data_IF_374811995048
#
_entry.id   IF_374811995048
#
_cell.length_a   1.000
_cell.length_b   1.000
_cell.length_c   1.000
_cell.angle_alpha   90.00
_cell.angle_beta   90.00
_cell.angle_gamma   90.00
#
_symmetry.space_group_name_H-M   'P 1'
#
loop_
_entity.id
_entity.type
_entity.pdbx_description
1 polymer ?
#
# COMPACT_ATOMS: atom_id res chain seq x y z
N UNK A 1 36.59 3.92 -19.42
CA UNK A 1 35.47 2.56 -18.98
C UNK A 1 35.65 2.66 -17.40
N UNK A 2 36.53 3.44 -17.20
CA UNK A 2 36.66 3.26 -15.27
C UNK A 2 35.69 4.24 -14.85
N UNK A 3 34.97 5.47 -15.85
CA UNK A 3 34.12 6.56 -15.36
C UNK A 3 32.76 6.13 -15.33
N UNK A 4 32.48 4.94 -16.09
CA UNK A 4 31.27 4.50 -16.62
C UNK A 4 30.63 3.59 -15.49
N UNK A 5 31.64 3.04 -14.95
CA UNK A 5 31.52 1.73 -13.88
C UNK A 5 31.25 2.79 -12.10
N UNK A 6 31.98 3.77 -11.90
CA UNK A 6 31.61 4.22 -11.25
C UNK A 6 30.31 5.37 -11.22
N UNK A 7 29.55 5.82 -12.09
CA UNK A 7 28.58 6.17 -12.79
C UNK A 7 27.15 4.82 -12.11
N UNK A 8 27.54 3.96 -12.80
CA UNK A 8 26.38 2.84 -12.49
C UNK A 8 26.62 2.46 -10.49
N UNK A 9 27.39 2.43 -9.79
CA UNK A 9 27.62 1.99 -8.86
C UNK A 9 26.74 3.04 -7.87
N UNK A 10 27.09 4.00 -8.50
CA UNK A 10 26.47 5.64 -7.85
C UNK A 10 24.69 5.50 -7.82
N UNK A 11 24.24 5.79 -9.19
CA UNK A 11 23.04 5.30 -9.52
C UNK A 11 22.31 3.81 -8.77
N UNK A 12 22.87 2.83 -8.80
CA UNK A 12 22.65 1.59 -7.82
C UNK A 12 22.41 2.11 -6.22
N UNK A 13 23.41 2.88 -5.66
CA UNK A 13 23.23 3.12 -4.17
C UNK A 13 22.03 4.53 -4.15
N UNK A 14 22.21 4.98 -4.86
CA UNK A 14 21.13 6.09 -4.69
C UNK A 14 19.65 5.48 -5.03
N UNK A 15 19.66 4.58 -5.58
CA UNK A 15 18.13 3.75 -5.99
C UNK A 15 17.90 2.61 -5.23
N UNK A 16 19.25 2.53 -4.08
CA UNK A 16 18.60 1.51 -2.41
C UNK A 16 18.53 2.76 -1.06
N UNK A 17 18.84 3.74 -1.10
CA UNK A 17 18.66 4.67 -0.06
C UNK A 17 17.36 5.50 -0.47
N UNK A 18 16.83 5.30 -1.62
CA UNK A 18 15.60 5.88 -1.93
C UNK A 18 14.40 4.85 -1.44
N UNK A 19 14.63 3.42 -1.26
CA UNK A 19 13.90 2.14 -1.26
C UNK A 19 13.58 2.43 -0.26
N UNK A 20 15.19 2.13 0.74
CA UNK A 20 14.79 2.68 2.62
C UNK A 20 14.01 3.52 3.02
N UNK A 21 14.59 5.15 2.60
CA UNK A 21 13.82 6.38 2.65
C UNK A 21 12.21 6.50 2.72
N UNK A 22 11.25 5.27 1.63
CA UNK A 22 10.05 5.05 1.13
C UNK A 22 9.41 4.64 1.87
N UNK A 23 10.30 2.76 2.53
CA UNK A 23 9.76 2.22 3.25
C UNK A 23 9.47 2.58 4.65
N UNK A 24 10.60 3.18 5.24
CA UNK A 24 10.86 3.89 6.67
C UNK A 24 9.34 4.71 6.99
N UNK A 25 9.16 5.69 5.80
CA UNK A 25 8.35 6.49 5.79
C UNK A 25 6.74 5.95 5.88
N UNK A 26 6.66 4.69 5.52
CA UNK A 26 5.58 3.46 5.40
C UNK A 26 5.31 3.54 6.77
N UNK A 27 6.40 3.01 7.41
CA UNK A 27 6.36 2.48 8.88
C UNK A 27 5.65 3.43 9.61
N UNK A 28 6.20 4.97 9.32
CA UNK A 28 6.24 6.38 9.96
C UNK A 28 4.97 6.58 10.41
N UNK A 29 4.24 6.57 8.90
CA UNK A 29 2.69 6.58 8.27
C UNK A 29 1.43 5.76 9.05
N UNK A 30 2.01 4.47 9.28
CA UNK A 30 1.17 3.43 9.76
C UNK A 30 1.47 3.55 11.17
N UNK A 31 2.69 3.81 12.02
CA UNK A 31 2.30 3.88 13.28
C UNK A 31 1.35 5.21 13.57
N UNK A 32 1.85 6.56 13.16
CA UNK A 32 0.47 7.76 13.41
C UNK A 32 -1.09 7.25 13.32
N UNK A 33 -1.03 6.15 12.07
CA UNK A 33 -2.68 5.97 12.06
C UNK A 33 -2.50 5.08 12.82
N UNK A 34 -2.29 4.25 13.52
CA UNK A 34 -2.51 2.92 14.72
C UNK A 34 -2.82 4.14 15.82
N UNK A 35 -1.57 5.36 16.49
CA UNK A 35 -2.03 6.20 17.01
C UNK A 35 -2.84 6.88 17.21
N UNK A 36 -3.64 7.06 16.21
CA UNK A 36 -4.79 8.14 15.78
C UNK A 36 -6.33 7.73 15.97
N UNK A 37 -5.96 6.47 15.24
CA UNK A 37 -7.28 5.42 15.09
C UNK A 37 -7.64 4.49 16.76
N UNK A 38 -6.29 4.02 17.63
CA UNK A 38 -6.46 3.33 18.51
C UNK A 38 -7.38 1.93 17.99
N UNK A 39 -7.80 1.62 18.69
CA UNK A 39 -9.27 0.50 18.67
C UNK A 39 -10.32 0.75 18.16
N UNK A 40 -10.55 1.94 18.08
CA UNK A 40 -11.96 2.82 17.67
C UNK A 40 -11.26 3.16 16.43
N UNK A 41 -11.69 2.51 15.17
CA UNK A 41 -11.72 3.02 13.79
C UNK A 41 -12.78 4.19 13.56
N UNK A 42 -12.82 4.98 14.47
CA UNK A 42 -14.21 6.09 13.97
C UNK A 42 -13.72 7.11 13.44
N UNK A 43 -13.99 7.25 11.98
CA UNK A 43 -13.67 7.80 11.31
C UNK A 43 -13.04 9.29 11.65
N UNK A 44 -11.85 9.76 11.58
CA UNK A 44 -11.51 11.00 11.46
C UNK A 44 -11.71 11.90 10.16
N UNK A 45 -12.34 11.08 8.99
CA UNK A 45 -12.92 11.54 7.80
C UNK A 45 -14.15 11.76 7.44
N UNK A 46 -14.59 13.07 7.23
CA UNK A 46 -16.17 13.46 6.81
C UNK A 46 -16.87 12.17 5.85
N UNK A 47 -16.09 12.38 4.86
CA UNK A 47 -16.27 10.86 4.18
C UNK A 47 -15.05 9.90 3.53
N UNK A 48 -15.15 8.63 4.46
CA UNK A 48 -14.21 7.52 3.94
C UNK A 48 -13.47 7.38 3.23
N UNK A 49 -12.73 6.69 3.02
CA UNK A 49 -12.17 6.20 1.57
C UNK A 49 -12.82 4.60 1.03
N UNK A 50 -13.85 4.92 -0.59
CA UNK A 50 -13.84 3.63 -0.64
C UNK A 50 -13.45 3.65 -2.67
N UNK A 51 -13.65 2.23 -2.57
CA UNK A 51 -12.94 1.53 -3.92
C UNK A 51 -13.50 2.28 -4.67
N UNK A 52 -12.82 2.49 -6.16
CA UNK A 52 -13.66 2.64 -7.55
C UNK A 52 -13.95 1.23 -8.15
N UNK A 53 -15.75 1.71 -8.66
CA UNK A 53 -15.66 0.25 -9.37
C UNK A 53 -14.97 -0.71 -10.23
N UNK A 54 -14.28 0.05 -11.07
CA UNK A 54 -13.54 0.16 -12.12
C UNK A 54 -12.56 -1.05 -11.57
N UNK A 55 -12.40 -1.23 -10.23
CA UNK A 55 -11.24 -1.96 -9.57
C UNK A 55 -11.37 -3.32 -9.07
N UNK A 56 -13.09 -3.41 -9.20
CA UNK A 56 -13.87 -4.62 -8.59
C UNK A 56 -13.07 -5.66 -8.94
N UNK A 57 -12.78 -5.64 -10.55
CA UNK A 57 -12.29 -7.19 -11.52
C UNK A 57 -11.13 -7.05 -11.02
N UNK A 58 -9.56 -6.39 -10.60
CA UNK A 58 -8.42 -6.39 -10.59
C UNK A 58 -8.97 -7.16 -8.80
N UNK A 59 -9.66 -7.05 -7.67
CA UNK A 59 -9.79 -7.49 -6.48
C UNK A 59 -10.01 -8.51 -6.89
N UNK A 60 -11.28 -9.55 -7.27
CA UNK A 60 -11.49 -10.79 -7.79
C UNK A 60 -9.88 -11.43 -8.32
N UNK A 61 -9.12 -11.16 -9.34
CA UNK A 61 -8.13 -11.50 -9.99
C UNK A 61 -7.24 -11.63 -8.74
N UNK A 62 -7.41 -10.99 -7.77
CA UNK A 62 -5.79 -10.64 -6.73
C UNK A 62 -6.35 -11.64 -5.86
N UNK A 63 -7.37 -11.79 -5.42
CA UNK A 63 -8.04 -12.61 -4.73
C UNK A 63 -8.05 -14.13 -5.08
N UNK A 64 -8.28 -14.53 -6.17
CA UNK A 64 -7.78 -15.78 -7.37
C UNK A 64 -6.49 -15.86 -7.26
N UNK A 65 -5.13 -14.85 -7.21
CA UNK A 65 -3.73 -15.27 -6.99
C UNK A 65 -3.61 -15.67 -6.03
N UNK A 66 -4.12 -14.84 -4.61
CA UNK A 66 -3.90 -15.21 -3.72
C UNK A 66 -4.04 -16.44 -2.92
N UNK A 67 -5.09 -16.98 -3.43
CA UNK A 67 -5.73 -18.54 -2.92
C UNK A 67 -4.78 -19.38 -3.68
N UNK A 68 -4.35 -19.04 -4.72
CA UNK A 68 -3.42 -20.31 -5.24
C UNK A 68 -2.13 -20.20 -4.90
N UNK A 69 -1.60 -18.94 -4.38
CA UNK A 69 -0.19 -18.91 -3.73
C UNK A 69 0.25 -19.10 -2.45
N UNK A 70 -1.41 -18.54 -1.58
CA UNK A 70 -0.93 -19.18 0.33
C UNK A 70 -1.89 -19.67 0.68
N UNK A 71 -1.81 -20.74 1.61
CA UNK A 71 -2.25 -21.12 2.47
C UNK A 71 -3.67 -20.28 3.39
N UNK A 72 -3.29 -19.30 2.85
CA UNK A 72 -4.78 -18.31 3.75
C UNK A 72 -6.21 -18.18 3.39
N UNK A 73 -7.13 -18.69 3.89
CA UNK A 73 -8.23 -18.31 3.52
C UNK A 73 -8.71 -16.86 3.07
N UNK A 74 -8.26 -15.63 3.52
CA UNK A 74 -8.27 -14.67 3.79
C UNK A 74 -6.90 -13.74 3.97
N UNK A 75 -6.23 -12.63 3.27
CA UNK A 75 -5.59 -12.06 3.74
C UNK A 75 -5.64 -10.36 4.02
N UNK A 76 -4.95 -9.84 5.04
CA UNK A 76 -5.80 -8.57 5.46
C UNK A 76 -4.47 -7.74 4.95
N UNK A 77 -4.88 -6.79 3.93
CA UNK A 77 -3.82 -5.80 3.86
C UNK A 77 -4.26 -4.42 4.27
N UNK A 78 -3.44 -3.54 5.20
CA UNK A 78 -3.40 -2.20 5.47
C UNK A 78 -2.99 -1.33 4.30
N UNK A 79 -2.94 0.18 3.43
CA UNK A 79 -3.12 0.13 2.42
C UNK A 79 -3.10 1.95 2.77
N UNK A 80 -2.15 2.29 2.84
CA UNK A 80 -2.61 4.14 2.70
C UNK A 80 -2.78 4.32 1.32
N UNK A 81 -3.81 5.42 1.80
CA UNK A 81 -4.60 6.03 0.07
C UNK A 81 -4.08 7.30 -0.42
N UNK A 82 -3.39 7.65 -0.66
CA UNK A 82 -2.63 9.15 -1.55
C UNK A 82 -4.27 10.13 -1.27
N UNK A 83 -4.45 11.49 -1.63
CA UNK A 83 -4.95 12.53 -2.10
C UNK A 83 -5.89 12.43 -3.62
N UNK A 84 -4.79 11.58 -4.23
CA UNK A 84 -5.53 11.12 -5.53
C UNK A 84 -6.05 9.70 -5.92
N UNK A 85 -6.17 9.19 -4.77
CA UNK A 85 -6.77 7.86 -4.90
C UNK A 85 -5.71 6.40 -5.02
N UNK A 86 -4.50 7.08 -4.47
CA UNK A 86 -3.72 5.94 -5.17
C UNK A 86 -3.12 5.40 -3.78
N UNK A 87 -2.90 3.63 -3.93
CA UNK A 87 -2.32 3.10 -2.61
C UNK A 87 -0.91 3.45 -3.10
N UNK A 88 -0.37 4.02 -1.42
CA UNK A 88 1.07 4.45 -1.86
C UNK A 88 1.94 3.57 -0.26
N UNK A 89 1.11 2.75 0.27
CA UNK A 89 2.00 2.36 1.45
C UNK A 89 1.05 0.44 1.79
N UNK A 90 1.96 -0.46 2.26
CA UNK A 90 1.08 -1.59 2.32
C UNK A 90 1.51 -2.26 3.50
N UNK A 91 0.80 -2.86 4.19
CA UNK A 91 1.04 -3.58 6.10
C UNK A 91 0.02 -4.74 5.59
N UNK A 92 0.91 -5.77 5.55
CA UNK A 92 -0.05 -7.52 5.23
C UNK A 92 -0.19 -8.08 6.46
N UNK A 93 -0.96 -7.97 7.22
CA UNK A 93 -1.50 -8.70 9.00
C UNK A 93 -1.12 -10.22 8.96
N UNK A 94 -0.50 -11.01 7.89
CA UNK A 94 -0.24 -11.85 8.08
C UNK A 94 0.91 -12.09 7.42
N UNK A 95 1.73 -13.26 7.91
CA UNK A 95 3.65 -13.40 7.22
C UNK A 95 3.19 -14.09 6.01
N UNK A 96 4.11 -13.39 5.03
CA UNK A 96 3.98 -14.13 3.86
C UNK A 96 5.50 -13.94 3.16
N UNK A 97 5.75 -14.85 1.81
CA UNK A 97 6.72 -15.28 1.77
C UNK A 97 7.15 -13.93 0.69
N UNK A 98 8.62 -13.49 0.64
CA UNK A 98 8.73 -12.12 0.39
C UNK A 98 8.55 -11.87 -1.09
N UNK A 99 8.65 -12.97 -2.03
CA UNK A 99 8.52 -12.98 -3.25
C UNK A 99 6.66 -13.09 -3.89
N UNK A 100 6.05 -13.74 -2.62
CA UNK A 100 4.24 -14.00 -3.24
C UNK A 100 3.95 -12.48 -2.32
N UNK A 101 4.55 -11.80 -1.77
CA UNK A 101 4.19 -10.73 -1.14
C UNK A 101 4.92 -9.14 -1.88
N UNK A 102 5.79 -9.43 -2.78
CA UNK A 102 5.91 -8.33 -3.90
C UNK A 102 4.98 -8.77 -4.82
N UNK A 103 4.76 -9.73 -5.28
CA UNK A 103 3.99 -9.83 -6.15
C UNK A 103 2.52 -9.48 -6.03
N UNK A 104 2.11 -9.29 -5.05
CA UNK A 104 0.90 -9.23 -4.41
C UNK A 104 0.86 -7.61 -4.19
N UNK A 105 1.59 -7.25 -3.37
CA UNK A 105 2.28 -5.62 -3.71
C UNK A 105 2.17 -4.95 -5.33
N UNK A 106 2.46 -5.25 -5.96
CA UNK A 106 2.54 -5.20 -7.52
C UNK A 106 0.99 -5.29 -8.56
N UNK A 107 0.35 -6.16 -7.69
CA UNK A 107 -1.42 -6.29 -8.19
C UNK A 107 -1.78 -4.66 -7.36
N UNK A 108 -1.73 -4.68 -5.69
CA UNK A 108 -2.78 -3.62 -5.13
C UNK A 108 -2.34 -2.59 -6.01
N UNK A 109 -0.71 -2.18 -5.90
CA UNK A 109 -0.88 -0.62 -6.62
C UNK A 109 -1.37 -0.47 -7.71
N UNK A 110 -2.36 -1.15 -8.23
CA UNK A 110 -2.73 -0.70 -9.80
C UNK A 110 -4.56 -0.67 -9.19
N UNK A 111 -4.91 -1.14 -7.91
CA UNK A 111 -6.26 -0.33 -7.67
C UNK A 111 -6.46 1.14 -7.49
N UNK A 112 -8.04 1.67 -7.82
CA UNK A 112 -8.24 2.98 -7.48
C UNK A 112 -9.12 2.82 -6.29
N UNK A 113 -8.60 4.33 -5.66
CA UNK A 113 -10.21 4.91 -4.86
C UNK A 113 -10.24 6.04 -5.05
N UNK A 114 -11.84 6.17 -4.12
CA UNK A 114 -12.17 7.54 -4.20
C UNK A 114 -11.60 8.12 -2.90
N UNK A 115 -10.57 8.86 -2.72
CA UNK A 115 -9.95 9.81 -1.80
C UNK A 115 -10.90 9.83 -0.59
N UNK A 116 -10.53 9.73 0.74
CA UNK A 116 -11.33 10.65 2.18
C UNK A 116 -11.12 12.05 1.98
N UNK A 117 -12.48 12.12 2.46
CA UNK A 117 -12.34 13.98 2.17
C UNK A 117 -12.96 14.33 3.90
N UNK A 118 -11.92 15.53 3.77
CA UNK A 118 -12.15 16.30 5.54
C UNK A 118 -12.14 17.70 4.68
N UNK A 119 -13.52 18.39 5.44
CA UNK A 119 -13.87 19.87 4.90
C UNK A 119 -13.94 20.43 3.55
N UNK A 120 -14.49 19.36 2.89
CA UNK A 120 -14.28 19.56 1.40
C UNK A 120 -12.64 19.16 0.67
N UNK A 121 -11.95 18.59 1.13
CA UNK A 121 -10.64 18.63 0.96
C UNK A 121 -10.02 17.20 0.74
N UNK A 122 -9.34 16.68 -0.75
CA UNK A 122 -9.28 15.12 -0.55
C UNK A 122 -7.83 15.06 0.73
N UNK A 123 -7.67 13.54 0.99
CA UNK A 123 -6.77 14.15 1.70
C UNK A 123 -5.97 12.43 2.08
N UNK A 124 -4.83 12.27 2.74
CA UNK A 124 -4.23 10.77 2.80
C UNK A 124 -5.60 10.09 3.43
N UNK A 125 -5.21 9.09 3.32
CA UNK A 125 -6.33 8.07 4.52
C UNK A 125 -5.94 6.51 4.21
N UNK A 126 -6.18 5.94 5.06
CA UNK A 126 -6.20 4.63 5.42
C UNK A 126 -7.28 3.56 5.18
N UNK A 127 -6.73 2.52 4.37
CA UNK A 127 -8.07 1.37 3.91
C UNK A 127 -7.21 0.27 3.49
N UNK A 128 -8.24 -0.60 5.10
CA UNK A 128 -8.10 -2.39 4.80
C UNK A 128 -8.71 -3.23 3.75
N UNK A 129 -7.82 -3.84 3.40
CA UNK A 129 -8.75 -4.64 1.96
C UNK A 129 -8.44 -6.13 2.75
N UNK A 130 -9.83 -7.01 2.13
CA UNK A 130 -9.30 -8.91 2.70
C UNK A 130 -9.63 -9.46 1.12
N UNK A 131 -8.21 -9.80 0.69
CA UNK A 131 -8.41 -10.71 -0.36
C UNK A 131 -7.74 -11.99 0.26
#
# INVERSE_FOLDING_TARGET
>A
MVKIIALFCVLSINLLVNAQVDTLKCEESFTQYDNLLGENLIAIWETPPSMKECSGQDVDRLKEFARKQTSYECILVDMIIDSDGIPICFRFKQQIEPVIKAKLTDKLKLLRFKPAIIVNKRVESIYTIKI
#
